data_IF_054617991781
#
_entry.id   IF_054617991781
#
_cell.length_a   1.000
_cell.length_b   1.000
_cell.length_c   1.000
_cell.angle_alpha   90.00
_cell.angle_beta   90.00
_cell.angle_gamma   90.00
#
_symmetry.space_group_name_H-M   'P 1'
#
loop_
_entity.id
_entity.type
_entity.pdbx_description
1 polymer ?
#
# COMPACT_ATOMS: atom_id res chain seq x y z
N UNK A 1 41.40 -4.35 -8.55
CA UNK A 1 41.26 -3.09 -8.56
C UNK A 1 40.65 -3.10 -7.50
N UNK A 2 41.23 -2.26 -6.21
CA UNK A 2 40.99 -1.92 -4.70
C UNK A 2 40.06 -1.58 -4.68
N UNK A 3 38.62 -2.53 -4.56
CA UNK A 3 37.20 -2.17 -3.92
C UNK A 3 37.02 -1.04 -2.69
N UNK A 4 38.10 -0.49 -2.54
CA UNK A 4 38.01 0.39 -1.09
C UNK A 4 36.32 0.86 -1.11
N UNK A 5 35.68 1.17 0.36
CA UNK A 5 35.02 1.78 1.08
C UNK A 5 34.67 3.15 0.30
N UNK A 6 35.73 4.06 0.14
CA UNK A 6 35.98 5.53 -0.06
C UNK A 6 35.31 5.60 -1.58
N UNK A 7 35.90 5.01 -2.72
CA UNK A 7 35.38 5.18 -3.67
C UNK A 7 34.00 5.00 -4.75
N UNK A 8 32.98 4.17 -3.43
CA UNK A 8 31.56 3.95 -3.73
C UNK A 8 30.46 4.97 -3.90
N UNK A 9 29.90 5.71 -4.68
CA UNK A 9 29.13 7.14 -4.15
C UNK A 9 28.17 6.72 -3.09
N UNK A 10 27.72 5.81 -3.00
CA UNK A 10 26.77 5.66 -1.92
C UNK A 10 26.80 5.73 -0.59
N UNK A 11 28.48 5.79 0.04
CA UNK A 11 29.17 6.48 0.93
C UNK A 11 29.37 7.66 1.29
N UNK A 12 29.22 8.41 0.22
CA UNK A 12 29.61 10.01 -0.04
C UNK A 12 28.07 10.80 0.74
N UNK A 13 28.29 11.81 1.51
CA UNK A 13 27.61 12.91 1.57
C UNK A 13 26.92 13.25 0.83
N UNK A 14 25.86 14.15 0.74
CA UNK A 14 24.95 14.90 -0.08
C UNK A 14 25.91 15.83 -0.64
N UNK A 15 25.70 16.25 -1.99
CA UNK A 15 26.57 17.24 -2.63
C UNK A 15 25.60 18.75 -2.39
N UNK A 16 26.26 20.05 -2.35
CA UNK A 16 25.54 20.96 -2.13
C UNK A 16 23.91 21.07 -3.08
N UNK A 17 23.93 20.79 -4.51
CA UNK A 17 22.48 21.12 -5.04
C UNK A 17 21.57 19.86 -4.64
N UNK A 18 22.12 18.46 -3.71
CA UNK A 18 21.00 17.45 -3.32
C UNK A 18 20.64 17.53 -2.18
N UNK A 19 21.73 18.69 -1.28
CA UNK A 19 20.97 19.12 -0.40
C UNK A 19 19.40 19.69 -0.28
N UNK A 20 20.44 21.03 -1.30
CA UNK A 20 19.13 21.57 -1.37
C UNK A 20 17.82 21.65 -1.83
N UNK A 21 17.96 20.59 -3.04
CA UNK A 21 17.13 19.94 -3.54
C UNK A 21 16.13 19.52 -2.20
N UNK A 22 16.55 17.96 -1.75
CA UNK A 22 16.02 17.67 0.18
C UNK A 22 15.50 19.00 0.88
N UNK A 23 16.16 20.10 0.35
CA UNK A 23 15.47 21.37 1.49
C UNK A 23 14.16 22.06 0.77
N UNK A 24 13.87 21.82 -0.62
CA UNK A 24 13.34 22.25 -1.34
C UNK A 24 12.11 21.45 -1.67
N UNK A 25 12.12 20.05 -1.32
CA UNK A 25 11.49 18.79 -0.98
C UNK A 25 10.55 18.79 0.35
N UNK A 26 11.03 19.51 1.43
CA UNK A 26 10.67 19.25 2.69
C UNK A 26 9.46 21.26 2.39
N UNK A 27 10.45 21.56 2.06
CA UNK A 27 9.45 22.93 1.80
C UNK A 27 8.19 22.95 0.85
N UNK A 28 7.99 22.36 -0.14
CA UNK A 28 6.88 21.87 -1.07
C UNK A 28 6.21 20.67 0.44
N UNK A 29 6.62 19.88 1.34
CA UNK A 29 5.81 19.40 1.55
C UNK A 29 5.12 20.42 3.11
N UNK A 30 5.83 20.98 3.36
CA UNK A 30 4.91 22.31 4.60
C UNK A 30 4.23 23.52 3.43
N UNK A 31 4.46 23.47 2.76
CA UNK A 31 3.59 24.22 1.73
C UNK A 31 2.61 23.09 1.66
N UNK A 32 2.42 22.08 0.94
CA UNK A 32 0.98 21.26 0.54
C UNK A 32 0.53 21.28 1.93
N UNK A 33 0.91 21.09 3.21
CA UNK A 33 0.07 20.69 4.37
C UNK A 33 -0.29 21.95 4.47
N UNK A 34 -0.30 23.55 4.40
CA UNK A 34 -1.23 24.49 4.54
C UNK A 34 -2.01 24.64 3.34
N UNK A 35 -1.81 24.34 2.30
CA UNK A 35 -3.18 23.70 1.17
C UNK A 35 -4.09 22.79 1.60
N UNK A 36 -3.28 21.53 2.50
CA UNK A 36 -4.39 20.38 2.82
C UNK A 36 -5.33 21.60 3.87
N UNK A 37 -4.76 21.65 4.47
CA UNK A 37 -4.94 22.12 5.86
C UNK A 37 -6.25 23.46 5.16
N UNK A 38 -5.67 24.27 4.93
CA UNK A 38 -6.86 25.70 4.19
C UNK A 38 -7.99 24.56 3.29
N UNK A 39 -7.82 24.09 2.38
CA UNK A 39 -8.75 23.18 2.11
C UNK A 39 -9.87 22.44 2.59
N UNK A 40 -9.39 21.40 3.52
CA UNK A 40 -9.76 21.06 4.38
C UNK A 40 -10.99 21.41 5.56
N UNK A 41 -10.44 22.36 6.12
CA UNK A 41 -10.76 23.19 6.98
C UNK A 41 -11.42 24.31 7.03
N UNK A 42 -11.43 24.83 5.98
CA UNK A 42 -11.88 26.45 5.70
C UNK A 42 -12.90 26.32 4.41
N UNK A 43 -12.53 25.66 3.79
CA UNK A 43 -13.79 25.50 2.57
C UNK A 43 -14.86 24.49 2.80
N UNK A 44 -16.01 25.85 3.04
CA UNK A 44 -17.77 25.37 3.29
C UNK A 44 -18.34 24.23 2.58
N UNK A 45 -17.43 23.64 1.81
CA UNK A 45 -17.70 22.01 1.12
C UNK A 45 -16.38 21.27 1.94
N UNK A 46 -16.57 20.60 3.15
CA UNK A 46 -15.24 19.63 3.41
C UNK A 46 -15.19 18.10 2.39
N UNK A 47 -14.26 18.47 1.38
CA UNK A 47 -14.53 17.19 0.61
C UNK A 47 -13.25 16.38 1.06
N UNK A 48 -13.36 15.07 1.84
CA UNK A 48 -12.42 13.93 1.88
C UNK A 48 -12.83 13.10 2.75
N UNK A 49 -11.99 12.15 2.66
CA UNK A 49 -12.52 10.61 3.37
C UNK A 49 -12.92 11.07 4.59
N UNK A 50 -11.41 11.44 5.18
CA UNK A 50 -11.27 12.40 6.99
C UNK A 50 -12.82 12.44 7.33
N UNK A 51 -13.59 13.31 6.87
CA UNK A 51 -14.91 13.72 7.38
C UNK A 51 -15.27 12.20 7.64
N UNK A 52 -15.74 11.45 7.18
CA UNK A 52 -16.50 10.08 7.04
C UNK A 52 -15.53 9.57 8.68
N UNK A 53 -14.31 9.41 8.42
CA UNK A 53 -14.01 8.84 10.12
C UNK A 53 -14.02 9.81 11.13
N UNK A 54 -13.43 10.81 11.13
CA UNK A 54 -13.89 11.60 12.40
C UNK A 54 -15.66 11.84 12.88
N UNK A 55 -16.64 11.65 11.62
CA UNK A 55 -17.97 11.34 12.32
C UNK A 55 -18.12 9.55 12.42
N UNK A 56 -17.12 8.82 12.27
CA UNK A 56 -17.29 7.42 12.63
C UNK A 56 -16.99 7.80 14.44
N UNK A 57 -15.69 8.67 14.56
CA UNK A 57 -14.74 8.67 15.67
C UNK A 57 -16.47 9.30 16.80
N UNK A 58 -16.89 10.31 16.31
CA UNK A 58 -17.83 11.19 16.96
C UNK A 58 -19.10 9.94 17.41
N UNK A 59 -19.47 8.90 16.34
CA UNK A 59 -20.58 7.91 16.59
C UNK A 59 -19.91 7.00 17.92
N UNK A 60 -18.64 7.16 18.19
CA UNK A 60 -18.36 5.87 18.93
C UNK A 60 -18.81 6.64 20.34
N UNK A 61 -18.72 8.01 20.90
CA UNK A 61 -18.15 8.86 21.81
C UNK A 61 -19.41 8.86 22.40
N UNK A 62 -20.61 9.12 21.39
CA UNK A 62 -21.60 9.14 21.42
C UNK A 62 -22.95 8.12 21.62
N UNK A 63 -22.32 7.32 21.25
CA UNK A 63 -22.92 6.13 21.42
C UNK A 63 -23.61 5.99 19.97
N UNK A 64 -23.85 6.63 19.08
CA UNK A 64 -24.74 6.41 18.09
C UNK A 64 -23.82 5.20 17.24
N UNK A 65 -24.76 4.73 16.18
CA UNK A 65 -24.42 3.66 15.00
C UNK A 65 -23.38 3.85 13.83
N UNK A 66 -22.44 3.65 13.98
CA UNK A 66 -21.31 3.92 12.89
C UNK A 66 -21.73 3.71 11.68
N UNK A 67 -22.98 3.28 11.12
CA UNK A 67 -22.70 2.87 10.18
C UNK A 67 -24.11 3.80 9.44
N UNK A 68 -24.82 3.92 9.97
CA UNK A 68 -26.04 4.98 10.24
C UNK A 68 -25.60 6.65 9.99
N UNK A 69 -24.28 6.86 10.75
CA UNK A 69 -24.29 8.09 10.71
C UNK A 69 -23.33 8.63 9.27
N UNK A 70 -23.93 9.94 9.15
CA UNK A 70 -23.10 10.35 7.16
C UNK A 70 -22.31 11.56 7.74
N UNK A 71 -21.16 11.77 7.08
CA UNK A 71 -20.43 13.02 7.10
C UNK A 71 -21.40 14.27 6.33
N UNK A 72 -20.86 15.22 5.98
CA UNK A 72 -21.34 16.80 5.76
C UNK A 72 -21.85 16.18 4.01
N UNK A 73 -21.05 15.39 3.70
CA UNK A 73 -21.67 15.32 1.87
C UNK A 73 -22.53 13.56 1.99
N UNK A 74 -22.77 12.79 2.76
CA UNK A 74 -23.81 12.50 3.18
C UNK A 74 -23.53 10.92 2.29
N UNK A 75 -21.58 10.77 2.56
CA UNK A 75 -21.13 9.15 2.97
C UNK A 75 -21.08 8.46 4.15
N UNK A 76 -21.18 7.44 3.82
CA UNK A 76 -20.95 6.72 5.18
C UNK A 76 -19.67 5.81 5.33
N UNK A 77 -19.52 5.37 6.74
CA UNK A 77 -18.36 4.63 7.28
C UNK A 77 -18.81 3.19 6.69
N UNK A 78 -17.08 2.73 5.68
CA UNK A 78 -16.98 1.16 5.71
C UNK A 78 -16.27 0.72 6.18
N UNK A 79 -15.65 0.99 7.46
CA UNK A 79 -14.57 0.21 7.42
C UNK A 79 -14.76 -0.85 8.93
N UNK A 80 -14.44 -1.45 9.65
CA UNK A 80 -14.14 -2.58 10.63
C UNK A 80 -14.13 -1.00 12.25
N UNK A 81 -15.22 -1.09 13.13
CA UNK A 81 -15.04 -0.47 14.28
C UNK A 81 -13.84 -0.24 14.61
N UNK A 82 -12.52 -0.63 14.63
CA UNK A 82 -11.61 -0.27 15.19
C UNK A 82 -11.07 0.81 14.28
N UNK A 83 -10.98 0.94 13.69
CA UNK A 83 -10.47 2.97 12.48
C UNK A 83 -11.71 3.32 13.55
N UNK A 84 -12.80 3.85 13.83
CA UNK A 84 -14.08 4.59 14.09
C UNK A 84 -13.05 4.80 15.75
N UNK A 85 -12.68 3.54 16.45
CA UNK A 85 -12.25 3.96 18.19
C UNK A 85 -11.00 4.41 17.76
N UNK A 86 -10.03 4.10 17.19
CA UNK A 86 -8.73 5.11 16.95
C UNK A 86 -9.18 6.60 16.60
N UNK A 87 -10.36 6.84 15.72
CA UNK A 87 -10.52 8.22 15.01
C UNK A 87 -11.16 8.97 16.50
N UNK A 88 -12.03 8.08 17.61
CA UNK A 88 -12.17 9.00 18.74
C UNK A 88 -12.04 10.19 19.20
N UNK A 89 -10.88 10.33 19.47
CA UNK A 89 -9.93 11.33 20.21
C UNK A 89 -10.49 12.78 19.03
N UNK A 90 -10.24 12.32 17.67
CA UNK A 90 -9.94 13.81 16.60
C UNK A 90 -11.59 13.72 16.62
N UNK A 91 -12.59 13.28 17.32
CA UNK A 91 -14.08 12.97 16.31
C UNK A 91 -14.05 14.62 16.16
N UNK A 92 -14.99 14.63 15.17
CA UNK A 92 -16.25 16.26 14.58
C UNK A 92 -17.81 15.96 14.50
N UNK A 93 -18.61 16.33 15.40
CA UNK A 93 -19.91 16.57 15.37
C UNK A 93 -20.67 16.69 14.23
N UNK A 94 -21.76 16.65 13.79
CA UNK A 94 -22.67 16.82 12.83
C UNK A 94 -22.78 18.67 12.94
N UNK A 95 -23.37 19.31 11.84
CA UNK A 95 -23.49 20.79 12.33
C UNK A 95 -24.52 20.75 13.45
N UNK A 96 -25.02 22.06 14.12
CA UNK A 96 -25.52 21.85 15.14
C UNK A 96 -25.25 20.76 16.64
N UNK A 97 -24.39 19.94 16.34
CA UNK A 97 -24.73 18.81 17.47
C UNK A 97 -23.57 19.92 18.88
N UNK A 98 -23.35 19.11 20.16
CA UNK A 98 -22.71 19.66 20.73
C UNK A 98 -21.16 19.01 20.33
N UNK A 99 -20.53 19.87 20.90
CA UNK A 99 -18.80 20.05 20.80
C UNK A 99 -17.83 19.53 21.75
N UNK A 100 -19.09 20.08 22.97
CA UNK A 100 -17.93 19.93 24.32
C UNK A 100 -17.06 18.54 24.29
N UNK A 101 -15.62 19.24 25.03
CA UNK A 101 -14.79 18.23 24.72
C UNK A 101 -14.16 17.63 23.71
N UNK A 102 -14.69 18.29 22.54
CA UNK A 102 -13.63 17.95 21.52
C UNK A 102 -13.65 18.97 20.25
N UNK A 103 -12.44 18.39 20.17
CA UNK A 103 -11.02 19.04 19.61
C UNK A 103 -11.78 19.99 17.73
N UNK A 104 -11.14 21.55 18.06
CA UNK A 104 -11.85 22.37 16.30
C UNK A 104 -11.25 21.26 15.43
N UNK A 105 -12.33 20.96 14.41
CA UNK A 105 -12.37 20.47 12.90
C UNK A 105 -10.77 20.72 12.29
N UNK A 106 -10.61 21.73 12.32
CA UNK A 106 -8.70 22.31 11.94
C UNK A 106 -7.69 21.61 12.88
N UNK A 107 -7.60 21.72 14.19
CA UNK A 107 -6.91 20.64 14.84
C UNK A 107 -6.42 18.92 14.49
N UNK A 108 -7.68 18.62 14.37
CA UNK A 108 -8.04 17.35 13.49
C UNK A 108 -7.56 16.97 12.41
N UNK A 109 -7.58 17.83 11.49
CA UNK A 109 -7.43 17.78 10.06
C UNK A 109 -5.41 17.68 10.26
N UNK A 110 -5.16 18.81 10.82
CA UNK A 110 -3.58 18.97 10.57
C UNK A 110 -3.35 17.86 11.94
N UNK A 111 -3.45 17.54 13.33
CA UNK A 111 -3.18 16.12 13.59
C UNK A 111 -3.02 14.75 12.40
N UNK A 112 -4.15 14.72 11.60
CA UNK A 112 -4.34 13.43 10.74
C UNK A 112 -3.20 13.46 9.62
N UNK A 113 -2.98 14.81 9.48
CA UNK A 113 -1.77 15.17 8.53
C UNK A 113 -0.10 14.50 8.91
N UNK A 114 -0.34 15.20 10.81
CA UNK A 114 1.12 14.86 10.78
C UNK A 114 1.07 13.58 10.80
N UNK A 115 0.32 12.58 11.54
CA UNK A 115 0.43 11.24 11.24
C UNK A 115 0.77 10.07 10.60
N UNK A 116 0.20 11.34 9.28
CA UNK A 116 0.46 10.08 8.22
C UNK A 116 1.60 10.47 7.50
N UNK A 117 2.16 12.02 7.59
CA UNK A 117 3.69 12.07 7.21
C UNK A 117 4.96 11.50 8.48
N UNK A 118 4.53 11.12 9.54
CA UNK A 118 5.00 10.34 10.78
C UNK A 118 4.97 8.91 10.27
N UNK A 119 3.57 8.68 10.14
CA UNK A 119 3.33 6.97 9.70
C UNK A 119 3.93 6.46 8.08
N UNK A 120 4.45 7.48 7.25
CA UNK A 120 5.28 7.60 5.73
C UNK A 120 6.81 7.12 6.49
N UNK A 121 7.03 8.37 7.04
CA UNK A 121 8.64 8.28 7.63
C UNK A 121 8.64 6.75 8.43
N UNK A 122 7.80 6.50 9.05
CA UNK A 122 7.94 5.03 9.95
C UNK A 122 8.36 4.01 8.50
N UNK A 123 7.22 3.77 7.99
CA UNK A 123 7.17 2.66 7.16
C UNK A 123 8.21 2.93 6.09
N UNK A 124 8.90 3.53 5.41
CA UNK A 124 10.01 3.78 4.78
C UNK A 124 11.01 4.22 5.36
N UNK A 125 11.74 4.29 6.59
CA UNK A 125 12.57 4.24 7.54
C UNK A 125 12.66 2.71 7.63
N UNK A 126 11.69 2.15 7.99
CA UNK A 126 11.44 0.36 8.71
C UNK A 126 12.03 -0.22 7.27
N UNK A 127 11.55 -0.35 6.59
CA UNK A 127 11.32 -0.95 5.34
C UNK A 127 12.97 -1.25 4.82
N UNK A 128 13.53 0.07 4.73
CA UNK A 128 14.94 0.70 4.56
C UNK A 128 15.87 -0.08 4.99
N UNK A 129 15.93 -0.04 6.39
CA UNK A 129 16.22 -0.40 7.33
C UNK A 129 16.47 -1.90 7.95
N UNK A 130 15.15 -2.41 6.96
CA UNK A 130 15.02 -4.21 7.13
C UNK A 130 15.85 -4.43 5.82
N UNK A 131 16.06 -3.84 5.21
CA UNK A 131 16.56 -4.17 3.45
C UNK A 131 18.00 -4.19 3.99
N UNK A 132 18.96 -2.71 4.43
CA UNK A 132 20.06 -2.38 4.67
C UNK A 132 20.80 -3.71 5.65
N UNK A 133 20.16 -4.02 6.65
CA UNK A 133 20.88 -5.26 8.03
C UNK A 133 20.99 -6.19 7.09
N UNK A 134 19.98 -6.81 6.14
CA UNK A 134 20.05 -7.82 5.55
C UNK A 134 20.86 -8.02 4.84
N UNK A 135 21.46 -6.87 3.83
CA UNK A 135 22.08 -7.21 3.08
C UNK A 135 23.25 -6.87 3.63
N UNK A 136 23.66 -6.20 4.63
CA UNK A 136 25.16 -5.92 5.44
C UNK A 136 25.34 -7.36 6.74
N UNK A 137 24.19 -8.20 6.81
CA UNK A 137 24.56 -9.74 7.22
C UNK A 137 24.96 -10.82 6.43
N UNK A 138 24.71 -10.72 5.06
CA UNK A 138 25.23 -11.88 4.16
C UNK A 138 26.48 -11.64 3.82
N UNK A 139 27.19 -11.69 4.56
CA UNK A 139 28.78 -11.97 4.83
C UNK A 139 29.12 -13.40 4.23
N UNK A 140 29.32 -13.62 3.16
CA UNK A 140 29.77 -14.93 2.49
C UNK A 140 31.03 -15.40 2.83
N UNK A 141 31.65 -16.44 2.87
CA UNK A 141 33.07 -16.93 2.93
C UNK A 141 33.89 -16.73 2.20
N UNK A 142 33.39 -15.99 0.82
CA UNK A 142 33.97 -15.32 -0.06
C UNK A 142 34.42 -13.53 -0.37
N UNK A 143 34.45 -13.15 0.82
CA UNK A 143 34.85 -11.70 1.15
C UNK A 143 34.60 -10.39 0.17
N UNK A 144 33.67 -10.74 -0.87
CA UNK A 144 33.29 -9.57 -1.88
C UNK A 144 32.18 -8.83 -2.09
N UNK A 145 31.44 -9.32 -0.94
CA UNK A 145 29.74 -8.43 -0.25
C UNK A 145 30.07 -7.01 -0.12
N UNK A 146 30.38 -5.77 -0.59
CA UNK A 146 30.41 -4.95 0.29
C UNK A 146 28.93 -4.60 1.05
N UNK A 147 28.55 -4.97 2.58
CA UNK A 147 27.43 -4.34 3.45
C UNK A 147 26.93 -3.19 3.35
N UNK A 148 25.79 -3.30 3.01
CA UNK A 148 24.90 -1.85 2.87
C UNK A 148 24.81 -1.56 3.72
N UNK A 149 25.87 -1.21 4.66
CA UNK A 149 26.01 -0.40 5.89
C UNK A 149 25.74 1.32 5.25
N UNK A 150 25.26 1.80 4.65
CA UNK A 150 25.50 3.16 4.21
C UNK A 150 25.32 4.60 5.73
N UNK A 151 26.29 5.13 6.33
CA UNK A 151 26.06 6.24 7.20
C UNK A 151 24.88 7.15 7.08
N UNK A 152 24.27 7.43 8.34
CA UNK A 152 22.73 8.41 8.00
C UNK A 152 23.28 9.14 7.88
N UNK A 153 22.28 9.57 6.45
CA UNK A 153 22.42 11.21 5.88
C UNK A 153 23.36 11.05 4.44
N UNK A 154 24.29 9.70 4.31
CA UNK A 154 24.84 9.25 2.84
C UNK A 154 23.80 9.15 1.55
N UNK A 155 24.40 9.74 0.81
CA UNK A 155 23.68 9.42 -1.08
C UNK A 155 22.65 8.27 -0.42
N UNK A 156 23.17 6.94 -0.55
CA UNK A 156 22.43 6.00 -0.49
C UNK A 156 21.59 5.37 0.50
N UNK A 157 21.68 5.96 1.63
CA UNK A 157 20.83 6.23 2.60
C UNK A 157 19.57 7.02 2.47
N UNK A 158 19.33 8.37 1.74
CA UNK A 158 18.88 9.28 1.35
C UNK A 158 18.15 8.41 -0.25
N UNK A 159 19.08 8.26 -0.68
CA UNK A 159 18.40 7.52 -1.98
C UNK A 159 17.26 6.62 -2.14
N UNK A 160 17.94 5.48 -1.57
CA UNK A 160 16.90 4.06 -0.92
C UNK A 160 15.39 5.18 -0.27
N UNK A 161 15.32 6.22 0.49
CA UNK A 161 14.01 6.10 1.24
C UNK A 161 13.56 7.02 0.39
N UNK A 162 14.42 8.55 -0.26
CA UNK A 162 13.52 9.06 -1.23
C UNK A 162 12.89 8.55 -2.40
N UNK A 163 13.66 7.83 -3.43
CA UNK A 163 12.87 6.71 -4.43
C UNK A 163 12.23 6.66 -4.52
N UNK A 164 11.77 5.77 -3.66
CA UNK A 164 9.74 5.34 -3.62
C UNK A 164 9.34 6.22 -3.18
N UNK A 165 9.47 7.05 -2.39
CA UNK A 165 8.57 8.86 -1.95
C UNK A 165 8.22 9.16 -3.62
N UNK A 166 9.10 9.73 -4.26
CA UNK A 166 9.10 10.46 -5.23
C UNK A 166 8.55 9.69 -6.42
N UNK A 167 8.98 8.42 -6.63
CA UNK A 167 7.90 7.12 -7.54
C UNK A 167 6.41 7.08 -7.32
N UNK A 168 6.09 7.47 -6.12
CA UNK A 168 4.89 7.14 -5.50
C UNK A 168 4.14 8.56 -4.88
N UNK A 169 4.92 10.13 -5.40
CA UNK A 169 4.58 11.25 -4.71
C UNK A 169 3.34 11.67 -4.80
N UNK A 170 2.03 11.38 -6.32
CA UNK A 170 1.03 11.45 -7.14
C UNK A 170 -0.19 10.72 -5.71
N UNK A 171 -0.10 9.16 -5.59
CA UNK A 171 -0.86 8.88 -4.99
C UNK A 171 -0.63 9.26 -3.17
N UNK A 172 0.68 9.27 -2.82
CA UNK A 172 0.99 10.25 -1.57
C UNK A 172 0.11 11.26 -1.33
N UNK A 173 0.34 12.56 -2.27
CA UNK A 173 0.10 13.72 -1.97
C UNK A 173 -1.76 13.12 -1.91
N UNK A 174 -2.29 12.37 -3.08
CA UNK A 174 -4.06 12.54 -3.37
C UNK A 174 -4.41 11.75 -1.88
N UNK A 175 -3.51 10.86 -1.31
CA UNK A 175 -3.98 10.01 0.33
C UNK A 175 -3.39 11.45 1.41
N UNK A 176 -2.88 11.98 1.25
CA UNK A 176 -2.93 13.24 2.48
C UNK A 176 -3.58 14.32 2.30
N UNK A 177 -4.30 14.72 0.73
CA UNK A 177 -5.36 15.83 0.70
C UNK A 177 -6.61 15.22 0.85
N UNK A 178 -6.98 13.96 1.26
CA UNK A 178 -8.22 12.94 1.53
C UNK A 178 -8.23 12.72 3.17
N UNK A 179 -6.86 12.82 3.73
CA UNK A 179 -6.82 12.63 4.86
C UNK A 179 -7.46 10.91 4.73
N UNK A 180 -7.02 10.17 3.93
CA UNK A 180 -7.03 8.63 4.00
C UNK A 180 -5.92 7.75 4.48
N UNK A 181 -6.34 6.51 5.61
CA UNK A 181 -5.59 5.83 6.14
C UNK A 181 -4.72 5.21 5.37
N UNK A 182 -4.03 4.92 4.18
CA UNK A 182 -3.47 4.44 3.47
C UNK A 182 -1.56 4.45 4.10
N UNK A 183 -1.63 5.34 4.58
CA UNK A 183 -0.13 5.63 4.99
C UNK A 183 -0.03 4.99 6.40
N UNK A 184 -1.08 4.74 6.83
CA UNK A 184 -1.40 4.15 8.16
C UNK A 184 -1.05 2.57 7.59
N UNK A 185 -1.46 2.08 6.79
CA UNK A 185 -1.66 0.72 6.43
C UNK A 185 -0.44 0.51 5.81
N UNK A 186 0.28 1.89 5.28
CA UNK A 186 1.63 1.54 4.60
C UNK A 186 2.69 1.21 5.75
N UNK A 187 2.47 1.81 6.64
CA UNK A 187 3.33 1.79 7.77
C UNK A 187 3.01 0.45 8.41
N UNK A 188 2.09 -0.48 8.89
CA UNK A 188 1.84 -1.88 9.59
C UNK A 188 2.09 -2.66 8.10
N UNK A 189 2.09 -2.35 6.73
CA UNK A 189 2.89 -3.13 5.95
C UNK A 189 4.49 -3.01 5.98
N UNK A 190 5.35 -2.55 6.42
CA UNK A 190 6.50 -2.09 6.62
C UNK A 190 6.78 -2.57 7.98
N UNK A 191 6.37 -2.61 8.45
CA UNK A 191 6.51 -3.67 10.27
C UNK A 191 5.65 -5.15 9.78
N UNK A 192 4.95 -5.46 9.04
CA UNK A 192 4.87 -6.51 8.73
C UNK A 192 6.29 -7.43 7.82
N UNK A 193 6.89 -6.66 6.54
CA UNK A 193 7.76 -6.63 6.27
C UNK A 193 8.88 -7.23 6.91
N UNK A 194 9.48 -6.10 7.37
CA UNK A 194 10.66 -5.65 8.67
C UNK A 194 10.60 -7.31 9.53
N UNK A 195 9.50 -7.31 10.20
CA UNK A 195 9.56 -8.76 11.13
C UNK A 195 9.62 -10.00 10.73
N UNK A 196 9.10 -10.16 9.25
CA UNK A 196 9.13 -11.13 8.50
C UNK A 196 10.76 -11.44 8.25
N UNK A 197 11.16 -10.43 7.56
CA UNK A 197 12.69 -10.51 7.20
C UNK A 197 13.56 -10.16 8.78
N UNK A 198 13.52 -10.50 9.95
CA UNK A 198 13.94 -10.23 10.93
C UNK A 198 13.65 -11.46 11.74
N UNK A 199 12.60 -12.69 10.87
CA UNK A 199 12.25 -13.60 11.70
C UNK A 199 11.19 -13.59 12.45
N UNK A 200 10.55 -13.01 12.57
CA UNK A 200 9.82 -12.38 13.97
C UNK A 200 8.12 -12.63 13.69
N UNK A 201 7.87 -14.21 12.83
CA UNK A 201 7.06 -14.34 12.34
C UNK A 201 5.77 -14.27 12.77
N UNK A 202 5.69 -14.38 14.64
CA UNK A 202 4.25 -14.24 14.97
C UNK A 202 4.37 -12.85 15.30
N UNK A 203 5.34 -11.73 15.35
CA UNK A 203 4.84 -10.61 15.43
C UNK A 203 4.16 -10.09 13.70
N UNK A 204 4.97 -10.47 13.20
CA UNK A 204 4.67 -10.15 11.42
C UNK A 204 3.11 -10.36 11.51
N UNK A 205 2.59 -11.51 12.42
CA UNK A 205 1.17 -11.73 12.01
C UNK A 205 0.28 -10.77 12.58
N UNK A 206 0.81 -10.25 13.80
CA UNK A 206 -0.36 -8.91 14.50
C UNK A 206 0.47 -7.75 13.60
N UNK A 207 0.96 -7.70 12.79
CA UNK A 207 1.15 -6.27 11.93
C UNK A 207 0.21 -6.57 10.78
N UNK A 208 -0.13 -7.35 10.64
CA UNK A 208 -0.78 -7.84 9.14
C UNK A 208 -2.40 -8.02 9.59
N UNK A 209 -2.46 -8.46 11.02
CA UNK A 209 -4.18 -8.77 11.57
C UNK A 209 -4.03 -6.85 11.75
N UNK A 210 -3.48 -6.36 12.20
CA UNK A 210 -3.74 -5.13 12.43
C UNK A 210 -4.14 -4.11 11.35
N UNK A 211 -3.45 -4.24 10.04
CA UNK A 211 -3.54 -3.97 8.69
C UNK A 211 -5.19 -4.29 8.39
N UNK A 212 -5.86 -5.31 8.45
CA UNK A 212 -6.63 -6.25 8.53
C UNK A 212 -8.27 -5.42 8.86
N UNK A 213 -7.74 -5.07 10.80
CA UNK A 213 -9.18 -4.52 11.51
C UNK A 213 -9.02 -3.14 11.08
N UNK A 214 -8.29 -2.03 10.47
CA UNK A 214 -7.89 -0.88 10.14
C UNK A 214 -9.14 -0.86 8.67
N UNK A 215 -8.67 -1.98 7.78
CA UNK A 215 -9.41 -1.95 6.36
C UNK A 215 -9.60 -3.61 6.27
N UNK A 216 -10.91 -4.06 5.59
CA UNK A 216 -10.64 -5.37 5.56
C UNK A 216 -9.79 -6.16 4.07
N UNK A 217 -9.30 -5.09 3.39
CA UNK A 217 -8.81 -5.63 2.04
C UNK A 217 -7.58 -6.07 2.04
N UNK A 218 -6.81 -6.00 3.20
CA UNK A 218 -5.46 -6.46 3.56
C UNK A 218 -5.70 -7.85 3.78
N UNK A 219 -6.87 -8.33 4.10
CA UNK A 219 -6.73 -10.09 3.97
C UNK A 219 -6.32 -11.02 2.63
N UNK A 220 -6.44 -9.77 1.17
CA UNK A 220 -5.97 -10.25 0.47
C UNK A 220 -4.29 -10.86 0.85
N UNK A 221 -3.56 -10.36 1.66
CA UNK A 221 -2.17 -10.62 1.84
C UNK A 221 -1.92 -12.00 2.73
N UNK A 222 -3.00 -12.53 3.75
CA UNK A 222 -2.88 -13.83 3.98
C UNK A 222 -2.27 -14.71 2.86
N UNK A 223 -2.09 -14.54 1.64
CA UNK A 223 -1.86 -15.67 0.59
C UNK A 223 -0.55 -15.64 0.43
N UNK A 224 0.51 -14.44 1.24
CA UNK A 224 2.09 -14.59 1.76
C UNK A 224 1.98 -15.66 2.69
N UNK A 225 1.82 -15.53 4.01
CA UNK A 225 1.90 -16.58 4.88
C UNK A 225 0.98 -17.95 4.45
N UNK A 226 -0.28 -17.87 3.77
CA UNK A 226 -0.37 -19.80 3.38
C UNK A 226 0.53 -19.73 2.66
N UNK A 227 0.98 -18.94 1.50
CA UNK A 227 1.97 -19.65 0.52
C UNK A 227 3.30 -20.39 0.72
N UNK A 228 3.88 -19.47 2.00
CA UNK A 228 4.54 -20.46 3.07
C UNK A 228 4.44 -21.16 3.69
N UNK A 229 3.48 -21.63 3.67
CA UNK A 229 2.86 -22.38 4.96
C UNK A 229 3.53 -21.82 6.24
N UNK A 230 3.65 -20.52 6.56
CA UNK A 230 4.59 -19.91 8.16
C UNK A 230 2.96 -19.71 9.06
N UNK A 231 3.04 -20.95 9.93
CA UNK A 231 2.17 -21.34 11.17
C UNK A 231 2.22 -20.46 11.97
N UNK A 232 3.38 -19.70 12.59
CA UNK A 232 3.68 -19.13 13.42
C UNK A 232 3.11 -17.68 13.48
N UNK A 233 3.52 -17.18 11.73
CA UNK A 233 2.97 -16.11 11.04
C UNK A 233 0.61 -15.66 11.36
N UNK A 234 0.43 -16.80 10.86
CA UNK A 234 -1.17 -17.51 10.64
C UNK A 234 -1.52 -17.42 12.09
N UNK A 235 -0.91 -18.00 12.95
CA UNK A 235 -1.17 -17.44 14.82
C UNK A 235 -1.28 -16.39 14.93
N UNK A 236 -0.19 -15.39 14.61
CA UNK A 236 -0.09 -13.95 15.50
C UNK A 236 -0.76 -13.28 14.62
N UNK A 237 -1.31 -13.31 13.18
CA UNK A 237 -2.34 -12.78 13.10
C UNK A 237 -3.78 -13.34 13.23
N UNK A 238 -4.36 -14.50 13.56
CA UNK A 238 -5.78 -14.94 14.19
C UNK A 238 -5.08 -14.10 15.34
N UNK A 239 -4.28 -13.93 16.61
CA UNK A 239 -4.48 -13.26 18.16
C UNK A 239 -4.42 -11.62 17.71
N UNK A 240 -3.88 -11.22 16.46
CA UNK A 240 -4.10 -9.53 16.43
C UNK A 240 -5.45 -9.52 15.85
N UNK A 241 -6.24 -10.43 15.04
CA UNK A 241 -7.74 -10.37 14.92
C UNK A 241 -9.37 -10.62 15.72
N UNK A 242 -8.38 -11.57 16.81
CA UNK A 242 -9.49 -11.98 18.22
C UNK A 242 -8.96 -10.63 19.22
N UNK A 243 -8.43 -9.88 18.50
CA UNK A 243 -7.73 -8.12 19.67
C UNK A 243 -8.56 -7.48 19.04
N UNK A 244 -7.99 -7.33 17.48
CA UNK A 244 -8.51 -6.08 17.15
C UNK A 244 -10.01 -6.04 16.76
N UNK A 245 -10.64 -7.00 16.17
CA UNK A 245 -11.93 -6.98 15.99
C UNK A 245 -12.99 -7.70 16.58
N UNK A 246 -12.39 -8.40 17.92
CA UNK A 246 -13.42 -8.55 19.50
C UNK A 246 -13.56 -7.90 20.50
N UNK A 247 -11.89 -8.19 21.07
CA UNK A 247 -11.48 -7.82 22.53
C UNK A 247 -11.60 -5.98 22.64
N UNK A 248 -10.91 -5.45 21.19
CA UNK A 248 -10.91 -4.07 21.40
C UNK A 248 -12.47 -3.54 21.04
N UNK A 249 -13.26 -3.69 20.62
CA UNK A 249 -14.46 -2.77 20.18
C UNK A 249 -15.48 -3.66 21.27
N UNK A 250 -15.11 -4.40 21.78
CA UNK A 250 -15.95 -4.91 23.03
C UNK A 250 -16.18 -4.13 24.01
N UNK A 251 -14.87 -3.98 24.19
CA UNK A 251 -13.79 -3.18 25.41
C UNK A 251 -14.47 -1.62 25.23
N UNK A 252 -14.29 -0.91 24.61
CA UNK A 252 -14.57 1.10 24.24
C UNK A 252 -16.27 0.88 23.69
N UNK A 253 -17.15 -0.09 23.52
CA UNK A 253 -18.45 -0.23 22.66
C UNK A 253 -19.28 -0.92 23.73
N UNK A 254 -18.44 -2.02 24.27
CA UNK A 254 -19.20 -2.78 24.89
C UNK A 254 -20.18 -4.03 24.01
N UNK A 255 -20.41 -5.32 24.53
CA UNK A 255 -20.84 -6.75 23.68
C UNK A 255 -21.58 -6.28 22.93
N UNK A 256 -22.73 -6.34 23.18
CA UNK A 256 -24.24 -6.13 23.00
C UNK A 256 -23.66 -5.10 21.08
N UNK A 257 -23.26 -3.72 21.41
CA UNK A 257 -23.03 -2.86 20.51
C UNK A 257 -21.93 -3.50 19.78
N UNK A 258 -21.00 -4.02 20.40
CA UNK A 258 -19.89 -4.63 18.99
C UNK A 258 -20.78 -5.82 18.22
N UNK A 259 -21.44 -6.42 18.70
CA UNK A 259 -22.19 -7.26 17.79
C UNK A 259 -23.18 -6.87 16.82
N UNK A 260 -23.85 -5.74 17.31
CA UNK A 260 -24.68 -4.95 16.65
C UNK A 260 -24.10 -4.12 15.03
N UNK A 261 -22.62 -3.67 15.52
CA UNK A 261 -22.01 -3.30 14.31
C UNK A 261 -21.40 -3.42 13.28
N UNK A 262 -21.16 -5.32 13.91
CA UNK A 262 -20.76 -6.65 12.63
C UNK A 262 -22.19 -6.70 12.09
N UNK A 263 -23.33 -6.84 12.52
CA UNK A 263 -24.07 -7.31 12.10
C UNK A 263 -24.92 -5.74 10.87
N UNK A 264 -25.00 -4.70 11.60
CA UNK A 264 -24.87 -3.64 10.33
C UNK A 264 -24.10 -3.58 9.21
N UNK A 265 -22.12 -3.65 9.72
CA UNK A 265 -21.72 -3.81 8.73
C UNK A 265 -21.74 -4.85 7.80
N UNK A 266 -21.90 -6.34 8.36
CA UNK A 266 -22.54 -6.87 7.35
C UNK A 266 -23.58 -6.69 6.47
N UNK A 267 -24.59 -5.80 6.91
CA UNK A 267 -25.73 -6.07 5.61
C UNK A 267 -25.91 -4.77 5.21
N UNK A 268 -25.00 -3.85 5.13
CA UNK A 268 -24.35 -2.33 4.73
C UNK A 268 -23.37 -2.15 3.78
N UNK A 269 -22.01 -3.28 4.31
CA UNK A 269 -20.62 -2.89 3.55
C UNK A 269 -20.18 -4.53 3.00
N UNK A 270 -20.71 -5.40 3.43
CA UNK A 270 -20.12 -6.85 3.15
C UNK A 270 -21.00 -7.30 2.03
N UNK A 271 -21.95 -6.79 2.18
CA UNK A 271 -23.66 -7.52 1.29
C UNK A 271 -23.60 -6.72 0.09
N UNK A 272 -23.61 -5.38 0.23
CA UNK A 272 -23.63 -4.35 -0.80
C UNK A 272 -22.15 -4.88 -2.12
N UNK A 273 -20.78 -5.06 -1.31
CA UNK A 273 -19.67 -4.99 -1.34
C UNK A 273 -19.62 -6.30 -2.65
N UNK A 274 -20.40 -7.21 -2.45
CA UNK A 274 -20.87 -8.79 -3.13
C UNK A 274 -22.13 -8.52 -4.24
N UNK A 275 -22.06 -7.30 -4.07
CA UNK A 275 -23.48 -7.40 -5.19
C UNK A 275 -24.77 -7.78 -4.62
N UNK A 276 -24.82 -8.06 -3.34
CA UNK A 276 -26.15 -8.59 -2.48
C UNK A 276 -26.74 -7.50 -1.75
N UNK A 277 -27.30 -6.38 -1.99
CA UNK A 277 -28.19 -5.39 -1.78
C UNK A 277 -29.69 -4.82 -1.96
N UNK A 278 -30.36 -5.28 -0.93
CA UNK A 278 -31.66 -4.46 -1.23
C UNK A 278 -31.87 -2.76 -1.43
N UNK A 279 -30.89 -2.08 -0.52
CA UNK A 279 -30.75 -0.45 -0.54
C UNK A 279 -29.47 -0.13 -1.66
N UNK A 280 -30.37 0.75 -2.75
CA UNK A 280 -29.85 0.75 -3.82
C UNK A 280 -28.70 2.46 -3.49
N UNK A 281 -29.25 3.28 -1.83
CA UNK A 281 -27.77 3.93 -2.03
C UNK A 281 -26.79 3.60 -1.52
N UNK A 282 -26.80 3.00 -0.46
CA UNK A 282 -25.62 1.98 -0.20
C UNK A 282 -24.68 1.14 -1.13
N UNK A 283 -25.49 0.03 -1.97
CA UNK A 283 -24.77 -0.40 -2.98
C UNK A 283 -24.18 0.56 -4.69
N UNK A 284 -24.77 1.97 -4.19
CA UNK A 284 -24.22 2.74 -5.25
C UNK A 284 -22.54 3.55 -5.10
N UNK A 285 -22.74 3.56 -3.35
CA UNK A 285 -21.38 4.47 -2.82
C UNK A 285 -20.12 3.05 -2.98
N UNK A 286 -20.70 1.74 -2.37
CA UNK A 286 -19.42 1.00 -2.93
C UNK A 286 -19.15 0.42 -3.93
N UNK A 287 -19.96 0.56 -5.42
CA UNK A 287 -20.45 -0.53 -6.04
C UNK A 287 -20.47 0.31 -7.57
N UNK A 288 -20.50 1.60 -7.44
CA UNK A 288 -20.94 2.65 -8.80
C UNK A 288 -19.42 2.52 -9.66
N UNK A 289 -20.26 1.91 -10.57
CA UNK A 289 -19.16 1.71 -11.78
C UNK A 289 -18.82 3.10 -12.39
N UNK A 290 -19.87 4.02 -12.07
CA UNK A 290 -20.21 5.45 -13.09
C UNK A 290 -18.60 6.47 -12.19
N UNK A 291 -18.51 5.59 -10.58
CA UNK A 291 -17.52 7.11 -10.30
C UNK A 291 -16.41 6.96 -11.15
N UNK A 292 -15.81 8.16 -11.70
CA UNK A 292 -14.98 8.41 -12.75
C UNK A 292 -13.69 8.03 -11.95
N UNK A 293 -13.14 8.21 -10.97
CA UNK A 293 -12.59 8.10 -9.77
C UNK A 293 -11.61 6.41 -9.54
N UNK A 294 -11.85 5.42 -10.19
CA UNK A 294 -11.90 4.05 -10.14
C UNK A 294 -10.66 3.56 -10.68
N UNK A 295 -9.95 2.92 -10.20
CA UNK A 295 -8.81 2.81 -11.20
C UNK A 295 -8.13 1.31 -10.81
N UNK A 296 -9.05 0.03 -10.92
CA UNK A 296 -9.10 -1.05 -10.67
C UNK A 296 -9.54 -1.71 -12.15
N UNK A 297 -9.07 -3.18 -12.32
CA UNK A 297 -9.37 -3.53 -14.04
C UNK A 297 -11.29 -3.73 -13.79
N UNK A 298 -11.62 -4.05 -13.02
CA UNK A 298 -13.45 -4.03 -12.99
C UNK A 298 -13.79 -2.39 -13.67
N UNK A 299 -13.15 -1.14 -12.96
CA UNK A 299 -13.39 -0.33 -13.08
C UNK A 299 -13.22 0.53 -14.46
N UNK A 300 -11.53 -0.01 -14.89
CA UNK A 300 -10.79 0.52 -16.26
C UNK A 300 -12.06 -0.17 -17.49
N UNK A 301 -12.17 -1.81 -17.55
CA UNK A 301 -12.82 -2.67 -18.65
C UNK A 301 -14.38 -1.83 -18.75
N UNK A 302 -14.37 -1.40 -17.57
CA UNK A 302 -16.40 -0.85 -17.45
C UNK A 302 -16.20 0.31 -18.36
N UNK A 303 -15.51 1.32 -17.90
CA UNK A 303 -15.28 2.75 -18.05
C UNK A 303 -14.67 2.36 -19.93
N UNK A 304 -14.21 1.80 -20.20
CA UNK A 304 -13.66 1.91 -21.56
C UNK A 304 -14.58 1.51 -22.15
N UNK A 305 -15.67 0.25 -21.91
CA UNK A 305 -16.81 -0.14 -22.95
C UNK A 305 -18.06 0.89 -23.15
N UNK A 306 -17.95 1.44 -21.72
CA UNK A 306 -19.11 2.42 -21.49
C UNK A 306 -18.72 3.61 -21.41
N UNK A 307 -18.03 4.53 -22.29
CA UNK A 307 -17.26 5.28 -22.76
C UNK A 307 -18.10 7.16 -22.21
N UNK A 308 -19.55 6.73 -22.77
CA UNK A 308 -20.24 8.22 -22.42
C UNK A 308 -20.53 7.94 -21.20
N UNK A 309 -20.15 9.23 -20.20
CA UNK A 309 -20.58 9.25 -19.09
C UNK A 309 -22.01 9.38 -18.81
N UNK A 310 -22.79 10.00 -19.94
CA UNK A 310 -24.32 10.13 -19.86
C UNK A 310 -25.20 9.26 -19.88
N UNK A 311 -24.60 7.58 -20.52
CA UNK A 311 -25.51 6.82 -20.73
C UNK A 311 -24.36 5.38 -20.65
N UNK A 312 -23.39 5.80 -19.46
CA UNK A 312 -22.53 4.35 -18.54
C UNK A 312 -23.34 4.16 -17.62
N UNK A 313 -24.06 2.72 -17.85
CA UNK A 313 -24.20 1.87 -16.27
C UNK A 313 -23.67 2.13 -15.17
N UNK A 314 -24.75 2.25 -14.03
CA UNK A 314 -23.75 2.83 -12.98
C UNK A 314 -23.27 0.94 -12.58
N UNK A 315 -23.93 0.00 -12.64
CA UNK A 315 -23.36 -1.34 -12.41
C UNK A 315 -22.52 -2.04 -13.43
N UNK A 316 -21.58 -2.56 -12.98
CA UNK A 316 -20.76 -3.51 -14.45
C UNK A 316 -21.59 -4.94 -14.33
N UNK A 317 -21.41 -5.81 -15.76
CA UNK A 317 -22.34 -6.49 -15.79
C UNK A 317 -21.55 -7.51 -15.34
N UNK A 318 -22.48 -8.67 -15.20
CA UNK A 318 -21.44 -10.46 -14.82
C UNK A 318 -20.70 -10.97 -15.17
N UNK A 319 -20.45 -10.71 -17.27
CA UNK A 319 -19.42 -10.89 -17.76
C UNK A 319 -18.46 -9.88 -17.49
N UNK A 320 -18.42 -8.72 -17.51
CA UNK A 320 -17.20 -7.77 -16.89
C UNK A 320 -16.82 -8.42 -15.66
N UNK A 321 -17.46 -8.73 -14.85
CA UNK A 321 -17.37 -8.89 -13.44
C UNK A 321 -16.44 -10.25 -13.41
N UNK A 322 -17.04 -11.20 -13.94
CA UNK A 322 -16.21 -12.14 -14.55
C UNK A 322 -14.82 -12.23 -14.96
N UNK A 323 -14.78 -11.52 -16.45
CA UNK A 323 -13.14 -11.37 -17.04
C UNK A 323 -12.74 -10.54 -15.49
N UNK A 324 -13.08 -9.28 -15.10
CA UNK A 324 -12.04 -8.53 -14.09
C UNK A 324 -11.71 -9.88 -12.98
N UNK A 325 -12.63 -10.62 -12.67
CA UNK A 325 -12.19 -11.72 -11.32
C UNK A 325 -11.25 -12.69 -12.12
N UNK A 326 -11.52 -13.46 -13.09
CA UNK A 326 -10.48 -14.27 -14.40
C UNK A 326 -8.84 -13.22 -14.54
N UNK A 327 -8.75 -11.93 -14.84
CA UNK A 327 -7.70 -11.55 -15.28
C UNK A 327 -6.96 -11.11 -13.80
N UNK A 328 -7.89 -11.16 -12.43
CA UNK A 328 -7.17 -10.69 -11.17
C UNK A 328 -6.57 -11.75 -11.19
N UNK A 329 -7.19 -13.33 -11.01
CA UNK A 329 -6.94 -14.13 -10.73
C UNK A 329 -5.80 -15.08 -11.43
N UNK A 330 -5.65 -14.49 -13.14
CA UNK A 330 -4.66 -14.88 -13.30
C UNK A 330 -3.10 -14.24 -12.92
N UNK A 331 -3.15 -12.18 -12.52
CA UNK A 331 -2.28 -12.35 -12.23
C UNK A 331 -2.00 -12.36 -10.85
N UNK A 332 -2.28 -12.85 -9.82
CA UNK A 332 -2.58 -13.35 -8.93
C UNK A 332 -1.29 -15.01 -8.73
N UNK A 333 -2.15 -15.83 -9.74
CA UNK A 333 -1.73 -16.91 -10.38
C UNK A 333 -0.54 -17.20 -10.75
N UNK A 334 0.03 -15.64 -11.61
CA UNK A 334 1.54 -15.45 -11.91
C UNK A 334 2.25 -15.51 -10.85
N UNK A 335 2.05 -14.23 -10.04
CA UNK A 335 2.28 -14.03 -8.80
C UNK A 335 3.00 -15.32 -8.12
N UNK A 336 1.78 -15.60 -7.77
CA UNK A 336 2.33 -16.86 -6.68
C UNK A 336 3.42 -17.77 -7.47
N UNK A 337 3.10 -17.80 -9.17
CA UNK A 337 3.79 -19.29 -9.39
C UNK A 337 5.26 -18.60 -9.42
N UNK A 338 5.46 -17.57 -10.09
CA UNK A 338 6.90 -17.05 -10.16
C UNK A 338 7.96 -17.07 -8.96
N UNK A 339 7.17 -16.53 -7.49
CA UNK A 339 7.36 -16.71 -6.46
C UNK A 339 7.94 -18.18 -6.07
N UNK A 340 6.90 -18.84 -6.36
CA UNK A 340 6.79 -20.54 -5.88
C UNK A 340 7.79 -21.40 -6.22
N UNK A 341 8.63 -20.97 -7.69
CA UNK A 341 9.18 -21.94 -8.58
C UNK A 341 10.83 -21.39 -7.61
N UNK A 342 10.86 -20.22 -7.44
CA UNK A 342 12.16 -19.92 -6.21
C UNK A 342 12.57 -20.68 -5.22
N UNK A 343 11.42 -20.24 -4.37
CA UNK A 343 11.45 -20.96 -2.78
C UNK A 343 12.59 -22.60 -2.72
N UNK A 344 12.65 -23.36 -3.97
CA UNK A 344 13.74 -24.13 -3.32
C UNK A 344 15.46 -24.11 -3.16
N UNK A 345 15.92 -22.76 -3.02
CA UNK A 345 17.00 -22.31 -2.57
C UNK A 345 17.12 -21.20 -1.85
N UNK A 346 16.71 -21.27 -0.97
CA UNK A 346 16.90 -20.04 0.71
C UNK A 346 18.38 -20.22 1.01
N UNK A 347 18.57 -18.94 1.41
CA UNK A 347 19.21 -18.75 2.49
C UNK A 347 20.37 -17.20 1.99
N UNK A 348 19.89 -16.65 1.23
CA UNK A 348 21.03 -15.28 0.29
C UNK A 348 19.89 -13.73 1.04
N UNK A 349 20.69 -12.96 0.64
CA UNK A 349 20.40 -11.51 0.77
C UNK A 349 18.83 -11.36 -0.45
N UNK A 350 19.41 -12.06 -1.46
CA UNK A 350 18.82 -12.60 -2.75
C UNK A 350 17.37 -12.45 -1.99
N UNK A 351 17.00 -13.33 -1.35
CA UNK A 351 15.63 -14.32 -0.79
C UNK A 351 14.88 -12.89 -0.11
N UNK A 352 15.50 -12.00 0.63
CA UNK A 352 15.21 -11.36 1.32
C UNK A 352 14.73 -9.95 0.44
N UNK A 353 15.27 -9.43 -0.63
CA UNK A 353 14.35 -8.65 -1.97
C UNK A 353 13.53 -9.76 -2.56
N UNK A 354 13.29 -10.65 -2.77
CA UNK A 354 12.37 -11.67 -4.05
C UNK A 354 11.14 -11.74 -2.35
N UNK A 355 11.39 -11.67 -1.19
CA UNK A 355 9.99 -11.39 -0.08
C UNK A 355 9.29 -10.06 -0.16
N UNK A 356 10.21 -9.12 -0.84
CA UNK A 356 9.82 -7.86 -0.41
C UNK A 356 8.60 -7.48 -1.82
N UNK A 357 9.70 -8.29 -3.27
CA UNK A 357 9.10 -8.03 -4.40
C UNK A 357 7.69 -8.76 -4.59
N UNK A 358 7.76 -9.64 -3.69
CA UNK A 358 6.23 -10.76 -3.87
C UNK A 358 5.19 -10.32 -2.69
N UNK A 359 5.55 -9.62 -1.99
CA UNK A 359 4.71 -8.66 -1.27
C UNK A 359 4.01 -7.61 -2.02
N UNK A 360 5.03 -7.03 -2.41
CA UNK A 360 4.59 -5.92 -3.23
C UNK A 360 3.74 -6.28 -4.59
N UNK A 361 4.12 -7.04 -5.10
CA UNK A 361 3.47 -7.60 -6.11
C UNK A 361 1.94 -8.27 -5.67
N UNK A 362 1.95 -8.79 -4.39
CA UNK A 362 0.66 -9.13 -3.74
C UNK A 362 0.07 -7.96 -3.53
N UNK A 363 0.19 -7.31 -2.82
CA UNK A 363 -0.11 -5.68 -2.40
C UNK A 363 -0.91 -5.21 -4.02
N UNK A 364 -0.05 -5.22 -5.24
CA UNK A 364 -0.40 -4.36 -6.60
C UNK A 364 -1.54 -5.22 -6.47
N UNK A 365 -1.56 -7.10 -6.74
CA UNK A 365 -3.04 -7.52 -6.83
C UNK A 365 -4.19 -7.40 -6.30
N UNK A 366 -3.76 -6.74 -4.74
CA UNK A 366 -5.18 -6.59 -4.03
C UNK A 366 -5.60 -5.57 -4.47
N UNK A 367 -4.69 -4.09 -5.14
CA UNK A 367 -5.34 -3.46 -5.38
C UNK A 367 -6.37 -3.11 -6.85
N UNK A 368 -5.74 -3.82 -7.66
CA UNK A 368 -6.04 -4.07 -8.87
C UNK A 368 -7.34 -4.73 -9.07
N UNK A 369 -7.53 -6.01 -8.29
CA UNK A 369 -8.82 -6.76 -8.03
C UNK A 369 -9.85 -6.21 -7.37
N UNK A 370 -9.61 -5.22 -6.74
CA UNK A 370 -10.38 -4.77 -5.81
C UNK A 370 -11.62 -3.93 -6.24
N UNK A 371 -12.56 -4.10 -5.76
CA UNK A 371 -13.90 -3.43 -7.04
C UNK A 371 -13.80 -1.48 -6.86
N UNK A 372 -13.47 -1.48 -5.64
CA UNK A 372 -12.70 0.15 -5.03
C UNK A 372 -11.74 0.59 -5.21
N UNK A 373 -11.06 0.74 -6.10
CA UNK A 373 -9.39 1.38 -6.10
C UNK A 373 -9.88 2.93 -6.83
N UNK A 374 -8.84 3.77 -6.16
CA UNK A 374 -8.61 5.04 -6.15
C UNK A 374 -7.73 5.24 -6.17
N UNK A 375 -7.06 6.15 -6.57
CA UNK A 375 -5.81 6.76 -6.95
C UNK A 375 -4.47 6.99 -5.55
N UNK A 376 -5.19 7.50 -4.71
CA UNK A 376 -4.70 7.21 -3.24
C UNK A 376 -3.90 5.96 -2.58
N UNK A 377 -4.65 4.69 -3.15
CA UNK A 377 -4.70 3.36 -2.97
C UNK A 377 -3.01 3.09 -3.29
N UNK A 378 -2.60 3.69 -4.64
CA UNK A 378 -1.40 3.20 -5.01
C UNK A 378 0.10 4.01 -4.59
N UNK A 379 -0.26 4.85 -3.15
CA UNK A 379 0.72 5.20 -2.82
C UNK A 379 1.09 3.77 -1.78
N UNK A 380 0.55 2.20 -1.83
CA UNK A 380 0.29 1.33 -1.10
C UNK A 380 1.60 0.23 -1.94
N UNK A 381 2.03 1.01 -3.32
CA UNK A 381 3.24 0.35 -4.04
C UNK A 381 4.86 0.64 -3.32
N UNK A 382 4.98 1.54 -2.51
CA UNK A 382 6.21 2.01 -2.31
C UNK A 382 6.46 0.85 -2.07
N UNK A 383 6.48 -0.41 -0.59
CA UNK A 383 7.56 -1.33 -0.94
C UNK A 383 7.84 -2.05 -2.03
N UNK A 384 7.08 -2.24 -3.56
CA UNK A 384 7.04 -2.68 -4.60
C UNK A 384 8.57 -2.17 -5.60
N UNK A 385 8.20 -0.40 -5.17
CA UNK A 385 9.50 0.19 -5.82
C UNK A 385 10.64 0.29 -5.31
N UNK A 386 10.91 0.47 -3.81
CA UNK A 386 12.00 0.16 -3.11
C UNK A 386 12.55 -1.04 -3.15
N UNK A 387 12.05 -2.26 -3.30
CA UNK A 387 12.25 -3.79 -3.69
C UNK A 387 13.27 -3.96 -5.48
N UNK A 388 12.58 -2.97 -6.25
CA UNK A 388 13.18 -2.93 -7.57
C UNK A 388 14.24 -1.85 -7.07
N UNK A 389 14.48 -0.48 -6.27
CA UNK A 389 15.18 -0.11 -6.58
C UNK A 389 16.26 -0.56 -6.09
N UNK A 390 16.56 -1.52 -4.81
CA UNK A 390 16.84 -2.16 -3.89
C UNK A 390 17.63 -3.71 -5.03
N UNK A 391 16.84 -4.52 -5.75
CA UNK A 391 17.43 -5.19 -6.60
C UNK A 391 18.32 -4.64 -7.61
N UNK A 392 17.81 -3.56 -8.44
CA UNK A 392 19.12 -3.12 -9.20
C UNK A 392 20.34 -2.35 -8.19
N UNK A 393 19.93 -1.86 -7.54
CA UNK A 393 21.70 -1.16 -6.89
C UNK A 393 22.36 -2.63 -6.28
N UNK A 394 21.98 -3.63 -6.01
CA UNK A 394 22.69 -5.04 -5.86
C UNK A 394 23.29 -5.85 -6.85
N UNK A 395 22.82 -5.54 -8.31
CA UNK A 395 23.53 -5.82 -9.06
C UNK A 395 24.46 -5.03 -9.91
N UNK A 396 24.27 -3.70 -9.87
CA UNK A 396 24.62 -2.45 -10.31
C UNK A 396 25.43 -1.58 -8.91
N UNK A 397 26.87 -1.64 -9.40
CA UNK A 397 27.35 -0.33 -8.44
C UNK A 397 26.97 0.97 -8.82
N UNK A 398 26.33 1.50 -7.51
CA UNK A 398 25.50 3.06 -7.87
C UNK A 398 24.35 3.38 -7.35
N UNK A 399 24.17 4.43 -7.31
CA UNK A 399 23.25 4.76 -7.28
C UNK A 399 22.20 4.90 -8.46
N UNK A 400 22.27 4.67 -9.58
CA UNK A 400 21.40 4.57 -10.83
C UNK A 400 20.10 3.69 -10.93
N UNK A 401 19.13 4.23 -11.57
CA UNK A 401 17.93 3.53 -11.55
C UNK A 401 18.30 2.69 -12.78
N UNK A 402 19.05 2.70 -13.98
CA UNK A 402 19.25 2.59 -14.98
C UNK A 402 18.06 3.14 -15.79
N UNK A 403 18.50 2.84 -17.76
CA UNK A 403 16.71 3.55 -18.36
C UNK A 403 15.57 2.90 -17.93
N UNK A 404 15.90 1.49 -18.08
CA UNK A 404 14.41 0.70 -18.01
C UNK A 404 13.76 1.26 -16.68
N UNK A 405 14.04 0.52 -15.63
CA UNK A 405 13.20 1.05 -14.57
C UNK A 405 12.91 2.45 -14.38
N UNK A 406 13.81 3.50 -14.47
CA UNK A 406 13.50 4.76 -14.49
C UNK A 406 12.12 5.19 -15.82
N UNK A 407 12.23 4.60 -16.63
CA UNK A 407 11.13 4.64 -17.78
C UNK A 407 9.54 4.12 -17.29
N UNK A 408 9.95 3.19 -16.71
CA UNK A 408 8.73 2.37 -15.88
C UNK A 408 8.24 3.39 -14.91
N UNK A 409 8.93 3.73 -13.89
CA UNK A 409 8.71 4.78 -12.64
C UNK A 409 8.29 5.98 -13.44
N UNK A 410 8.99 6.17 -14.30
CA UNK A 410 8.02 7.92 -15.00
C UNK A 410 6.78 7.58 -15.90
N UNK A 411 6.69 6.81 -16.46
CA UNK A 411 5.57 6.05 -16.98
C UNK A 411 3.99 6.11 -16.14
N UNK A 412 4.87 5.42 -14.76
CA UNK A 412 3.67 5.21 -13.62
C UNK A 412 3.25 6.35 -13.19
N UNK A 413 3.93 7.62 -13.44
CA UNK A 413 3.98 8.89 -12.76
C UNK A 413 3.12 9.13 -12.86
N UNK A 414 3.34 9.22 -14.60
CA UNK A 414 2.28 10.32 -15.92
C UNK A 414 1.08 9.28 -15.86
N UNK A 415 1.08 8.18 -15.80
CA UNK A 415 -0.28 7.36 -15.57
C UNK A 415 -1.13 7.64 -14.23
N UNK A 416 -0.41 7.93 -13.21
CA UNK A 416 -1.06 8.61 -12.06
C UNK A 416 -1.35 10.33 -12.05
N UNK A 417 -0.74 11.08 -12.93
CA UNK A 417 -0.48 12.02 -12.91
C UNK A 417 -1.69 13.14 -13.82
N UNK A 418 -1.78 12.30 -15.28
CA UNK A 418 -2.93 12.54 -15.65
C UNK A 418 -4.45 12.63 -15.94
N UNK A 419 -4.78 11.55 -14.45
CA UNK A 419 -6.27 11.76 -14.00
C UNK A 419 -6.29 13.45 -13.32
N UNK A 420 -5.10 13.90 -12.51
CA UNK A 420 -5.51 15.12 -11.95
C UNK A 420 -5.79 16.05 -13.16
N UNK A 421 -5.34 16.56 -14.46
CA UNK A 421 -5.80 16.94 -15.26
C UNK A 421 -7.25 17.56 -15.46
N UNK A 422 -7.84 18.86 -15.34
CA UNK A 422 -8.96 18.82 -15.75
C UNK A 422 -9.39 18.52 -17.10
N UNK A 423 -8.64 18.21 -18.23
CA UNK A 423 -9.47 18.22 -19.29
C UNK A 423 -8.97 16.75 -19.95
N UNK A 424 -8.18 15.56 -18.54
CA UNK A 424 -7.78 14.48 -19.22
C UNK A 424 -8.69 13.75 -18.32
N UNK A 425 -10.32 13.56 -18.50
CA UNK A 425 -10.88 12.97 -17.90
C UNK A 425 -11.25 11.18 -18.30
N UNK A 426 -10.57 11.57 -19.87
CA UNK A 426 -10.59 10.21 -20.21
C UNK A 426 -9.23 9.35 -19.76
N UNK A 427 -8.40 9.34 -19.80
CA UNK A 427 -7.41 9.19 -19.15
C UNK A 427 -7.57 8.65 -17.43
N UNK A 428 -8.08 9.73 -16.71
CA UNK A 428 -8.87 9.27 -15.31
C UNK A 428 -10.02 7.99 -15.37
N UNK A 429 -10.56 8.03 -16.40
CA UNK A 429 -11.94 7.11 -16.71
C UNK A 429 -11.37 5.85 -17.18
N UNK A 430 -10.72 5.57 -18.34
CA UNK A 430 -10.05 4.20 -18.48
C UNK A 430 -9.06 4.08 -17.61
N UNK A 431 -8.65 4.46 -16.98
CA UNK A 431 -7.67 3.64 -15.29
C UNK A 431 -6.07 4.13 -15.98
N UNK A 432 -5.98 5.11 -16.26
CA UNK A 432 -3.98 5.46 -17.00
C UNK A 432 -3.25 4.74 -15.33
N UNK A 433 -3.87 4.88 -14.42
CA UNK A 433 -3.09 4.95 -12.96
C UNK A 433 -2.79 3.04 -13.32
N UNK A 434 -3.80 2.52 -13.05
CA UNK A 434 -4.06 1.10 -13.61
C UNK A 434 -2.90 0.38 -14.18
N UNK A 435 -3.01 1.31 -15.36
CA UNK A 435 -1.91 0.89 -16.41
C UNK A 435 -0.67 0.96 -16.23
N UNK A 436 -0.13 2.20 -15.78
CA UNK A 436 0.87 2.95 -14.99
C UNK A 436 1.33 1.60 -14.40
N UNK A 437 0.86 1.16 -13.17
CA UNK A 437 1.11 -0.20 -12.25
C UNK A 437 1.48 -1.00 -12.26
N UNK A 438 0.63 -1.85 -13.74
CA UNK A 438 0.67 -2.57 -14.81
C UNK A 438 2.18 -2.87 -15.27
N UNK A 439 2.69 -2.01 -15.70
CA UNK A 439 4.01 -1.67 -16.22
C UNK A 439 4.93 -2.01 -14.93
N UNK A 440 4.69 -1.05 -13.54
CA UNK A 440 5.61 -1.52 -12.17
C UNK A 440 5.40 -3.39 -12.22
N UNK A 441 4.42 -4.14 -12.06
CA UNK A 441 3.85 -5.05 -11.69
C UNK A 441 4.63 -6.33 -12.75
N UNK A 442 4.75 -5.90 -14.28
CA UNK A 442 5.19 -6.63 -15.27
C UNK A 442 6.77 -6.46 -14.76
N UNK A 443 7.18 -5.63 -14.34
CA UNK A 443 8.59 -5.55 -14.48
C UNK A 443 9.50 -6.37 -12.77
N UNK A 444 8.33 -6.21 -11.86
CA UNK A 444 8.91 -6.82 -10.39
C UNK A 444 8.59 -8.27 -10.59
N UNK A 445 7.15 -8.69 -12.01
CA UNK A 445 7.92 -10.54 -12.45
C UNK A 445 8.64 -10.77 -13.12
N UNK A 446 9.21 -9.45 -13.92
CA UNK A 446 10.74 -10.06 -14.75
C UNK A 446 11.54 -10.15 -14.09
N UNK A 447 11.46 -9.41 -12.85
CA UNK A 447 12.63 -9.17 -11.79
C UNK A 447 13.13 -10.77 -11.04
N UNK A 448 11.76 -11.14 -10.25
CA UNK A 448 11.92 -12.38 -10.19
C UNK A 448 12.05 -13.27 -10.81
N UNK A 449 11.72 -13.37 -11.83
CA UNK A 449 11.67 -14.62 -13.10
C UNK A 449 13.41 -14.78 -13.43
N UNK A 450 13.94 -13.67 -13.93
CA UNK A 450 15.24 -13.20 -13.75
C UNK A 450 16.39 -14.03 -12.63
N UNK A 451 15.99 -13.69 -11.38
CA UNK A 451 16.73 -13.75 -10.42
C UNK A 451 16.42 -15.44 -10.29
N UNK A 452 15.59 -16.30 -11.14
CA UNK A 452 15.60 -18.15 -10.73
C UNK A 452 17.13 -18.60 -10.70
N UNK A 453 17.42 -19.34 -10.47
CA UNK A 453 19.33 -20.00 -10.26
C UNK A 453 18.91 -20.63 -11.50
N UNK A 454 19.61 -20.01 -12.55
CA UNK A 454 20.42 -20.83 -13.91
C UNK A 454 20.50 -22.39 -13.10
N UNK A 455 20.08 -23.48 -12.97
CA UNK A 455 20.41 -24.76 -13.48
C UNK A 455 21.72 -24.86 -13.94
N UNK A 456 22.89 -24.98 -13.13
CA UNK A 456 24.08 -25.29 -13.96
C UNK A 456 23.66 -26.72 -14.71
N UNK A 457 23.37 -26.65 -15.80
CA UNK A 457 23.79 -27.77 -16.78
C UNK A 457 25.38 -27.89 -16.38
N UNK A 458 25.80 -28.55 -15.29
CA UNK A 458 27.37 -29.10 -14.83
C UNK A 458 27.05 -30.34 -15.53
N UNK A 459 27.52 -30.70 -16.44
CA UNK A 459 28.66 -31.61 -17.00
C UNK A 459 28.53 -32.86 -16.05
N UNK A 460 27.57 -33.98 -15.43
CA UNK A 460 28.68 -34.83 -15.00
C UNK A 460 27.67 -35.95 -16.04
N UNK A 461 28.74 -35.66 -17.07
CA UNK A 461 28.71 -36.21 -18.42
C UNK A 461 30.56 -36.49 -18.04
N UNK A 462 31.39 -37.47 -16.82
CA UNK A 462 32.45 -38.06 -17.36
C UNK A 462 32.20 -39.04 -17.19
N UNK A 463 32.75 -39.63 -18.95
CA UNK A 463 32.66 -40.47 -19.38
C UNK A 463 33.75 -42.00 -18.43
N UNK A 464 33.11 -42.58 -18.20
CA UNK A 464 34.10 -43.81 -17.46
C UNK A 464 35.62 -44.02 -18.00
N UNK A 465 36.58 -43.88 -17.47
CA UNK A 465 37.76 -44.49 -17.36
C UNK A 465 37.50 -45.87 -17.33
N UNK A 466 37.50 -46.80 -18.38
CA UNK A 466 37.52 -48.42 -18.35
C UNK A 466 38.97 -48.44 -18.30
N UNK A 467 39.31 -49.08 -16.97
CA UNK A 467 40.61 -49.26 -17.03
C UNK A 467 40.42 -50.65 -17.22
N UNK A 468 41.97 -51.33 -18.21
CA UNK A 468 41.72 -52.35 -18.53
C UNK A 468 43.10 -52.63 -17.17
#
# INVERSE_FOLDING_TARGET
>A
MDGSPATDPRYASLRRGERLALIAFFVVIALFAVLVEHRSAFQHTRKGDLNVFLRAGWAVRVGADLYTVTDDNGFHYHYPPLLAILAAPLADPPAGADRTGMLPYSVSVAVCYLLNLFFLACAVHQLARALERIASGGCTASGHAQPWNWPIGSRGWWALRLTPILACVIPIGHTLSRGQVNLLLLALFAGFLADLLYRRHFRAGLWLAMAICVKIIPAYLLLLPLWRRDGRCLAGCAVGLVLGLLLVPMLFLGPKRTVDCYREMTRTVLLPGLGKSEEASRAAELTNQTATEGQSILTALHNTLHYDLATRPHKASPELRCLSYALGGLLTLTTLGVFGWQRQQTGSVSASIDLVLFFGLLVLNMLLISPVCHLHYFSLLLPLVMALVADRWQKHKGISLGPRLLTVLILNGIGAFLPQLPEMNLFRDCGSAMYGSLLVWLTGIAVLWQRRPRESISASAVPGRLAA
#
